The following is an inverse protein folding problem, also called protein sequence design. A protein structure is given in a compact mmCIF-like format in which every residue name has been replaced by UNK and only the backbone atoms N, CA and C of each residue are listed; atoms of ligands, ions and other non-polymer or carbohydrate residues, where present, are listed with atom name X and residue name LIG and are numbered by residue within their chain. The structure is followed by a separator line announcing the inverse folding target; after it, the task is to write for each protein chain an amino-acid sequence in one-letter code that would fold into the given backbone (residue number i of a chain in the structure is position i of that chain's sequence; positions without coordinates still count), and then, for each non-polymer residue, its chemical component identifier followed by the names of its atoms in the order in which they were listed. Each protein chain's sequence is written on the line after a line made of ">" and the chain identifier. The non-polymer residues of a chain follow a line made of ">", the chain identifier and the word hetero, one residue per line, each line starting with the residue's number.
data_IF_870975364457
#
_entry.id   IF_870975364457
#
_cell.length_a   1.000
_cell.length_b   1.000
_cell.length_c   1.000
_cell.angle_alpha   90.00
_cell.angle_beta   90.00
_cell.angle_gamma   90.00
#
_symmetry.space_group_name_H-M   'P 1'
#
loop_
_entity.id
_entity.type
_entity.pdbx_description
1 polymer ?
#
# COMPACT_ATOMS: atom_id res chain seq x y z
N UNK A 1 66.85 10.09 12.62
CA UNK A 1 65.78 9.68 11.91
C UNK A 1 64.98 8.75 12.54
N UNK A 2 64.98 8.83 14.23
CA UNK A 2 63.81 7.79 15.10
C UNK A 2 63.31 9.04 16.04
N UNK A 3 63.92 9.83 16.37
CA UNK A 3 62.63 10.63 17.42
C UNK A 3 60.84 11.46 17.19
N UNK A 4 61.22 11.99 15.70
CA UNK A 4 60.12 12.02 15.18
C UNK A 4 58.83 11.24 15.00
N UNK A 5 58.91 10.09 14.32
CA UNK A 5 57.73 9.00 14.07
C UNK A 5 57.62 9.21 16.01
N UNK A 6 58.53 9.24 16.50
CA UNK A 6 58.11 8.56 18.08
C UNK A 6 57.00 9.59 18.69
N UNK A 7 57.56 10.96 18.59
CA UNK A 7 56.31 11.87 18.71
C UNK A 7 55.28 12.01 17.59
N UNK A 8 55.02 11.71 16.88
CA UNK A 8 53.68 11.49 16.08
C UNK A 8 53.06 10.63 17.08
N UNK A 9 53.61 9.42 17.00
CA UNK A 9 52.38 8.11 17.60
C UNK A 9 52.31 8.51 18.63
N UNK A 10 52.89 8.72 19.73
CA UNK A 10 52.54 9.38 20.86
C UNK A 10 51.44 10.52 20.83
N UNK A 11 51.38 11.29 19.63
CA UNK A 11 50.67 12.38 19.57
C UNK A 11 48.84 11.82 19.30
N UNK A 12 49.16 10.00 18.41
CA UNK A 12 47.85 10.01 17.81
C UNK A 12 47.41 9.19 19.27
N UNK A 13 48.65 8.54 20.17
CA UNK A 13 47.88 7.69 21.16
C UNK A 13 47.12 8.51 22.13
N UNK A 14 47.20 9.91 22.21
CA UNK A 14 46.78 10.78 22.97
C UNK A 14 45.56 11.67 22.81
N UNK A 15 45.44 11.85 21.41
CA UNK A 15 44.37 11.85 20.59
C UNK A 15 43.22 11.07 20.58
N UNK A 16 43.64 9.34 20.61
CA UNK A 16 42.58 8.37 20.60
C UNK A 16 41.97 8.26 22.09
N UNK A 17 42.79 8.36 23.03
CA UNK A 17 42.53 8.34 24.79
C UNK A 17 41.63 9.45 24.82
N UNK A 18 41.96 11.01 24.61
CA UNK A 18 41.33 12.09 24.67
C UNK A 18 39.39 11.96 24.24
N UNK A 19 39.54 10.87 22.49
CA UNK A 19 37.64 10.78 22.01
C UNK A 19 37.46 9.30 23.09
N UNK A 20 37.86 8.51 23.87
CA UNK A 20 37.75 7.53 24.76
C UNK A 20 36.92 8.40 25.51
N UNK A 21 38.07 9.56 26.07
CA UNK A 21 37.36 10.20 27.37
C UNK A 21 35.96 10.96 27.47
N UNK A 22 36.36 11.57 26.16
CA UNK A 22 34.53 12.45 25.85
C UNK A 22 33.59 11.18 25.77
N UNK A 23 34.18 10.38 24.77
CA UNK A 23 32.72 9.47 24.83
C UNK A 23 32.21 8.52 25.93
N UNK A 24 33.16 8.05 27.02
CA UNK A 24 32.99 8.11 28.17
C UNK A 24 32.36 8.91 29.34
N UNK A 25 32.24 9.83 29.27
CA UNK A 25 31.89 11.10 29.81
C UNK A 25 31.11 11.67 29.17
N UNK A 26 30.77 11.75 27.85
CA UNK A 26 29.06 12.11 27.45
C UNK A 26 28.38 10.59 27.31
N UNK A 27 28.59 9.60 27.53
CA UNK A 27 27.44 7.99 28.07
C UNK A 27 27.25 8.92 29.45
N UNK A 28 27.11 9.79 29.69
CA UNK A 28 26.26 9.88 30.95
C UNK A 28 24.43 10.43 30.31
N UNK A 29 24.20 10.62 29.58
CA UNK A 29 23.23 10.81 28.66
C UNK A 29 22.33 9.63 28.72
N UNK A 30 21.13 9.74 29.05
CA UNK A 30 20.16 8.10 29.16
C UNK A 30 19.99 8.57 27.51
N UNK A 31 19.77 6.89 27.83
CA UNK A 31 19.41 5.85 26.75
C UNK A 31 18.34 6.86 25.93
N UNK A 32 18.17 7.15 25.09
CA UNK A 32 16.78 7.74 24.39
C UNK A 32 16.05 6.31 24.82
N UNK A 33 14.58 6.45 25.29
CA UNK A 33 13.72 5.60 25.78
C UNK A 33 13.38 4.64 24.19
N UNK A 34 13.09 3.06 23.91
CA UNK A 34 13.21 2.47 22.41
C UNK A 34 12.20 3.27 22.03
N UNK A 35 12.11 3.61 20.85
CA UNK A 35 11.25 4.54 20.38
C UNK A 35 10.11 2.91 20.09
N UNK A 36 8.97 3.28 20.72
CA UNK A 36 7.66 2.70 20.44
C UNK A 36 6.92 3.01 19.35
N UNK A 37 7.35 3.85 18.79
CA UNK A 37 6.74 4.15 17.35
C UNK A 37 7.06 3.20 15.75
N UNK A 38 7.71 2.08 16.23
CA UNK A 38 8.18 1.03 15.11
C UNK A 38 6.70 0.45 14.95
N UNK A 39 6.01 -0.28 15.89
CA UNK A 39 5.06 -1.27 15.67
C UNK A 39 3.75 -0.76 14.71
N UNK A 40 3.51 0.28 15.06
CA UNK A 40 2.28 0.99 14.60
C UNK A 40 2.54 1.37 13.03
N UNK A 41 3.75 2.18 12.73
CA UNK A 41 4.00 2.03 11.18
C UNK A 41 4.14 1.09 10.35
N UNK A 42 4.82 -0.05 10.73
CA UNK A 42 5.22 -1.06 9.99
C UNK A 42 3.52 -2.18 10.23
N UNK A 43 2.71 -2.41 10.94
CA UNK A 43 1.51 -2.73 10.74
C UNK A 43 0.80 -2.41 9.82
N UNK A 44 1.07 -1.34 9.48
CA UNK A 44 0.09 -0.06 9.17
C UNK A 44 0.82 -0.25 7.49
N UNK A 45 1.95 -0.37 7.38
CA UNK A 45 2.75 -0.34 5.94
C UNK A 45 2.09 -1.46 5.47
N UNK A 46 2.45 -2.83 6.12
CA UNK A 46 1.80 -4.34 6.26
C UNK A 46 0.21 -4.12 5.43
N UNK A 47 -0.59 -3.58 6.07
CA UNK A 47 -2.11 -3.50 6.15
C UNK A 47 -2.50 -2.64 4.33
N UNK A 48 -1.18 -1.62 4.19
CA UNK A 48 -1.52 -0.76 3.03
C UNK A 48 -1.64 -1.81 1.65
N UNK A 49 -0.02 -2.52 2.25
CA UNK A 49 0.44 -3.50 0.98
C UNK A 49 -0.56 -4.63 0.73
N UNK A 50 -1.21 -5.30 2.25
CA UNK A 50 -2.21 -6.23 1.61
C UNK A 50 -3.62 -5.57 1.07
N UNK A 51 -3.75 -4.41 1.25
CA UNK A 51 -5.25 -3.78 1.23
C UNK A 51 -4.91 -3.30 -0.61
N UNK A 52 -4.12 -2.39 -0.85
CA UNK A 52 -3.84 -1.90 -2.18
C UNK A 52 -3.20 -3.05 -3.44
N UNK A 53 -2.03 -3.41 -3.26
CA UNK A 53 -1.34 -4.98 -3.68
C UNK A 53 -2.02 -6.25 -4.10
N UNK A 54 -3.29 -6.78 -3.45
CA UNK A 54 -4.04 -7.59 -3.63
C UNK A 54 -4.56 -7.18 -5.40
N UNK A 55 -4.46 -8.19 -6.19
CA UNK A 55 -4.53 -8.20 -7.27
C UNK A 55 -5.85 -9.24 -7.69
N UNK A 56 -6.86 -8.66 -8.28
CA UNK A 56 -8.11 -8.85 -8.70
C UNK A 56 -7.99 -10.41 -9.54
N UNK A 57 -8.82 -11.51 -8.98
CA UNK A 57 -8.83 -12.84 -9.85
C UNK A 57 -10.00 -12.30 -11.21
N UNK A 58 -9.21 -12.64 -12.44
CA UNK A 58 -10.29 -12.28 -13.68
C UNK A 58 -11.08 -13.40 -13.82
N UNK A 59 -12.38 -13.20 -13.82
CA UNK A 59 -13.05 -13.98 -14.33
C UNK A 59 -12.93 -14.65 -15.89
N UNK A 60 -12.66 -15.83 -15.96
CA UNK A 60 -12.34 -16.48 -17.61
C UNK A 60 -14.06 -16.78 -17.75
N UNK A 61 -14.67 -16.49 -18.69
CA UNK A 61 -15.70 -16.80 -19.36
C UNK A 61 -15.94 -18.41 -19.51
N UNK A 62 -16.29 -19.00 -18.16
CA UNK A 62 -16.47 -20.17 -18.13
C UNK A 62 -18.01 -20.77 -19.19
N UNK A 63 -17.55 -21.15 -20.15
CA UNK A 63 -18.72 -22.16 -21.11
C UNK A 63 -18.57 -23.24 -20.50
N UNK A 64 -19.62 -23.61 -19.01
CA UNK A 64 -20.41 -24.72 -18.37
C UNK A 64 -21.39 -23.99 -17.68
N UNK A 65 -22.35 -24.12 -18.71
CA UNK A 65 -23.81 -24.45 -18.10
C UNK A 65 -23.78 -25.49 -16.70
N UNK A 66 -24.18 -25.42 -15.68
CA UNK A 66 -24.05 -26.25 -14.40
C UNK A 66 -24.86 -25.34 -13.40
N UNK A 67 -26.22 -25.28 -13.80
CA UNK A 67 -27.14 -24.92 -12.92
C UNK A 67 -26.98 -25.90 -11.64
N UNK A 68 -26.64 -25.69 -10.31
CA UNK A 68 -26.70 -26.75 -9.11
C UNK A 68 -28.15 -26.14 -8.38
N UNK A 69 -28.99 -26.87 -8.83
CA UNK A 69 -30.33 -26.72 -8.24
C UNK A 69 -30.07 -27.20 -6.14
N UNK A 70 -31.33 -26.36 -5.55
CA UNK A 70 -31.91 -26.65 -4.28
C UNK A 70 -31.83 -27.79 -4.49
N UNK A 71 -31.05 -28.47 -3.26
CA UNK A 71 -31.49 -29.81 -2.26
C UNK A 71 -32.11 -29.19 -1.49
N UNK A 72 -33.10 -29.64 -1.50
CA UNK A 72 -34.33 -29.44 0.03
C UNK A 72 -34.16 -30.54 0.79
N UNK A 73 -33.78 -30.92 1.91
CA UNK A 73 -34.37 -32.18 2.74
C UNK A 73 -35.37 -31.67 4.14
N UNK A 74 -36.47 -32.89 3.93
CA UNK A 74 -37.31 -31.97 4.50
C UNK A 74 -37.78 -32.57 6.01
N UNK A 75 -37.06 -32.37 6.79
CA UNK A 75 -36.97 -33.00 8.16
C UNK A 75 -35.93 -32.37 9.01
N UNK A 76 -36.16 -31.07 9.40
CA UNK A 76 -35.96 -31.20 11.08
C UNK A 76 -36.35 -29.23 11.33
N UNK A 77 -36.61 -29.07 12.66
CA UNK A 77 -37.43 -28.18 13.01
C UNK A 77 -36.93 -26.70 13.55
N UNK A 78 -37.48 -25.20 13.30
CA UNK A 78 -36.78 -23.97 13.44
C UNK A 78 -36.36 -23.84 14.81
N UNK A 79 -35.19 -23.41 14.86
CA UNK A 79 -34.85 -22.33 16.11
C UNK A 79 -33.30 -22.23 15.88
N UNK A 80 -33.19 -20.68 15.55
CA UNK A 80 -32.53 -19.96 16.38
C UNK A 80 -31.48 -18.95 15.06
N UNK A 81 -32.42 -17.75 14.82
CA UNK A 81 -31.71 -16.43 14.41
C UNK A 81 -30.58 -16.32 14.85
N UNK A 82 -29.10 -17.22 14.78
CA UNK A 82 -27.74 -16.16 14.89
C UNK A 82 -27.69 -15.49 13.40
N UNK A 83 -27.55 -14.27 13.66
CA UNK A 83 -27.26 -13.20 12.70
C UNK A 83 -26.16 -13.52 11.95
N UNK A 84 -26.40 -14.21 10.91
CA UNK A 84 -24.73 -14.22 10.34
C UNK A 84 -24.40 -13.14 9.32
N UNK A 85 -23.65 -12.71 9.28
CA UNK A 85 -22.53 -11.43 8.75
C UNK A 85 -22.97 -11.97 7.16
N UNK A 86 -23.81 -11.94 6.55
CA UNK A 86 -23.93 -12.03 4.73
C UNK A 86 -22.70 -11.61 4.28
N UNK A 87 -21.50 -13.02 3.43
CA UNK A 87 -20.46 -12.28 2.87
C UNK A 87 -20.72 -11.62 2.32
N UNK A 88 -19.91 -10.13 2.02
CA UNK A 88 -20.10 -9.52 1.04
C UNK A 88 -20.18 -9.81 -0.43
N UNK A 89 -20.85 -9.52 -1.00
CA UNK A 89 -20.86 -10.06 -2.61
C UNK A 89 -19.93 -9.83 -3.45
N UNK A 90 -18.77 -10.84 -4.06
CA UNK A 90 -18.23 -10.17 -4.98
C UNK A 90 -18.48 -9.06 -6.08
N UNK A 91 -18.01 -8.13 -5.37
CA UNK A 91 -18.22 -6.95 -6.50
C UNK A 91 -17.31 -7.38 -7.64
N UNK A 92 -17.94 -7.28 -9.00
CA UNK A 92 -17.73 -7.30 -10.09
C UNK A 92 -17.24 -6.22 -10.93
N UNK A 93 -16.19 -5.84 -11.44
CA UNK A 93 -15.48 -4.49 -12.02
C UNK A 93 -15.06 -4.65 -13.47
N UNK A 94 -14.86 -4.11 -14.25
CA UNK A 94 -14.75 -4.27 -15.04
C UNK A 94 -12.92 -3.68 -15.97
N UNK A 95 -12.52 -4.22 -16.47
CA UNK A 95 -11.00 -3.25 -17.09
C UNK A 95 -10.61 -3.91 -18.25
N UNK A 96 -10.17 -3.42 -18.78
CA UNK A 96 -8.77 -2.98 -19.76
C UNK A 96 -7.76 -4.19 -19.35
N UNK A 97 -7.46 -5.58 -19.18
CA UNK A 97 -5.84 -5.79 -19.32
C UNK A 97 -4.80 -5.65 -19.95
N UNK A 98 -3.42 -5.45 -19.39
CA UNK A 98 -2.88 -4.59 -19.89
C UNK A 98 -1.92 -5.50 -20.80
N UNK A 99 -0.99 -4.75 -21.68
CA UNK A 99 -0.05 -6.38 -21.83
C UNK A 99 1.40 -6.38 -20.87
N UNK A 100 1.95 -7.29 -20.66
CA UNK A 100 3.06 -7.89 -19.49
C UNK A 100 3.68 -6.69 -19.25
N UNK A 101 4.52 -5.86 -20.45
CA UNK A 101 5.39 -4.90 -20.45
C UNK A 101 4.52 -3.93 -19.77
N UNK A 102 3.67 -3.43 -19.90
CA UNK A 102 2.88 -2.04 -19.64
C UNK A 102 2.44 -2.50 -17.90
N UNK A 103 2.20 -4.17 -17.82
CA UNK A 103 1.62 -4.54 -16.43
C UNK A 103 2.80 -4.70 -15.40
N UNK A 104 3.98 -5.08 -15.83
CA UNK A 104 5.05 -4.63 -15.04
C UNK A 104 5.44 -3.08 -14.38
N UNK A 105 5.16 -2.08 -15.41
CA UNK A 105 5.71 -0.97 -15.35
C UNK A 105 4.75 -0.29 -14.31
N UNK A 106 3.20 -0.45 -14.96
CA UNK A 106 2.26 -0.28 -14.03
C UNK A 106 2.55 -0.60 -12.38
N UNK A 107 2.80 -2.01 -12.06
CA UNK A 107 2.98 -3.23 -10.94
C UNK A 107 4.26 -2.48 -10.41
N UNK A 108 4.98 -1.19 -11.24
CA UNK A 108 6.23 -1.15 -10.46
C UNK A 108 5.80 0.51 -9.60
N UNK A 109 5.20 1.30 -10.65
CA UNK A 109 4.47 3.00 -9.88
C UNK A 109 3.37 2.26 -8.92
N UNK A 110 2.81 1.33 -8.88
CA UNK A 110 1.93 0.80 -7.78
C UNK A 110 3.01 0.64 -6.68
N UNK A 111 3.75 0.03 -6.44
CA UNK A 111 5.07 -0.44 -5.67
C UNK A 111 6.07 0.77 -4.93
N UNK A 112 5.37 1.80 -5.72
CA UNK A 112 6.10 3.15 -5.12
C UNK A 112 5.15 4.30 -4.24
N UNK A 113 3.89 3.94 -5.23
CA UNK A 113 3.15 4.51 -4.79
C UNK A 113 2.07 3.80 -3.20
N UNK A 114 2.38 2.62 -3.25
CA UNK A 114 1.96 2.25 -1.51
C UNK A 114 2.29 2.56 -0.72
N UNK A 115 4.34 2.58 -0.53
CA UNK A 115 4.92 2.96 0.85
C UNK A 115 4.63 4.51 1.09
N UNK A 116 4.61 4.84 -0.66
CA UNK A 116 4.32 6.69 -0.51
C UNK A 116 2.98 6.80 0.31
N UNK A 117 1.70 6.35 0.12
CA UNK A 117 0.80 6.47 0.99
C UNK A 117 1.04 6.27 2.66
N UNK A 118 1.51 5.10 2.81
CA UNK A 118 2.12 5.05 4.18
C UNK A 118 3.11 6.14 4.82
N UNK A 119 3.78 7.05 4.11
CA UNK A 119 5.02 7.86 4.23
C UNK A 119 4.26 9.16 4.88
N UNK A 120 2.88 9.51 3.60
CA UNK A 120 2.46 10.52 3.71
C UNK A 120 1.66 10.54 4.91
N UNK A 121 1.46 9.83 5.41
CA UNK A 121 0.31 9.83 6.74
C UNK A 121 1.44 9.80 8.02
N UNK A 122 2.49 10.04 8.12
CA UNK A 122 3.52 10.19 9.00
C UNK A 122 3.84 12.27 9.37
N UNK A 123 3.49 12.82 10.38
CA UNK A 123 3.86 13.97 10.77
C UNK A 123 5.05 14.42 9.88
N UNK A 124 4.63 15.52 9.05
CA UNK A 124 5.72 16.05 8.56
C UNK A 124 5.81 16.10 6.82
N UNK A 125 5.73 14.91 6.60
CA UNK A 125 6.04 14.46 5.48
C UNK A 125 4.42 14.86 4.65
N UNK A 126 4.37 14.35 3.27
CA UNK A 126 3.25 14.15 2.36
C UNK A 126 2.73 13.38 1.71
N UNK A 127 1.78 13.11 0.95
CA UNK A 127 1.32 12.33 0.00
C UNK A 127 2.33 12.38 -1.91
N UNK A 128 3.02 12.86 -1.64
CA UNK A 128 3.53 13.64 -3.10
C UNK A 128 4.04 12.45 -3.55
N UNK A 129 4.53 11.47 -3.28
CA UNK A 129 5.26 10.45 -3.98
C UNK A 129 3.80 9.74 -4.14
N UNK A 130 2.84 9.21 -3.64
CA UNK A 130 1.69 8.84 -4.15
C UNK A 130 0.60 9.56 -4.95
N UNK A 131 0.50 10.29 -5.31
CA UNK A 131 -0.17 11.77 -6.01
C UNK A 131 0.46 11.17 -7.28
N UNK A 132 1.42 11.87 -7.28
CA UNK A 132 2.36 11.67 -8.54
C UNK A 132 2.46 10.41 -9.33
N UNK A 133 2.22 9.38 -9.03
CA UNK A 133 2.87 7.75 -9.26
C UNK A 133 1.16 7.66 -9.31
N UNK A 134 -0.11 7.72 -8.98
CA UNK A 134 -0.64 7.53 -8.77
C UNK A 134 -1.80 8.19 -10.43
N UNK A 135 -1.09 9.61 -10.66
CA UNK A 135 -1.38 10.29 -11.75
C UNK A 135 -1.06 9.63 -12.39
N UNK A 136 0.35 8.96 -12.57
CA UNK A 136 0.76 8.69 -14.01
C UNK A 136 0.53 7.05 -14.50
N UNK A 137 -0.07 6.20 -13.37
CA UNK A 137 -0.62 4.97 -13.77
C UNK A 137 -2.35 5.89 -14.47
N UNK A 138 -3.03 6.56 -13.91
CA UNK A 138 -4.27 6.52 -14.37
C UNK A 138 -3.98 7.56 -15.75
N UNK A 139 -3.24 8.09 -16.01
CA UNK A 139 -2.73 9.20 -17.26
C UNK A 139 -2.39 7.81 -18.50
N UNK A 140 -1.85 7.01 -17.90
CA UNK A 140 -0.97 6.12 -19.00
C UNK A 140 -2.14 4.64 -19.08
N UNK A 141 -2.54 4.36 -17.59
CA UNK A 141 -3.81 3.11 -18.04
C UNK A 141 -4.89 3.33 -17.29
N UNK A 142 -5.89 4.73 -18.07
CA UNK A 142 -6.87 4.95 -17.36
C UNK A 142 -8.22 3.43 -17.06
N UNK A 143 -7.85 2.73 -18.01
CA UNK A 143 -9.14 1.35 -17.60
C UNK A 143 -8.44 0.19 -17.47
N UNK A 144 -7.27 0.58 -16.50
CA UNK A 144 -6.63 -0.39 -15.78
C UNK A 144 -7.36 -0.63 -14.66
N UNK A 145 -7.21 -2.14 -14.37
CA UNK A 145 -7.19 -2.11 -12.65
C UNK A 145 -6.37 -1.65 -11.96
N UNK A 146 -5.02 -0.83 -12.02
CA UNK A 146 -4.12 -0.13 -11.97
C UNK A 146 -4.68 1.25 -11.45
N UNK A 147 -5.43 1.10 -12.13
CA UNK A 147 -5.93 2.82 -12.51
C UNK A 147 -6.75 3.07 -11.52
N UNK A 148 -8.08 1.86 -11.13
CA UNK A 148 -8.76 1.55 -10.10
C UNK A 148 -8.16 1.53 -8.76
N UNK A 149 -7.01 1.18 -8.62
CA UNK A 149 -6.61 1.20 -6.93
C UNK A 149 -5.53 2.91 -7.33
N UNK A 150 -5.17 3.16 -8.12
CA UNK A 150 -4.38 4.51 -7.73
C UNK A 150 -5.81 5.66 -7.30
N UNK A 151 -7.05 5.46 -8.57
CA UNK A 151 -7.90 6.12 -7.59
C UNK A 151 -8.63 6.03 -6.33
N UNK A 152 -8.75 4.69 -5.96
CA UNK A 152 -8.78 4.72 -4.90
C UNK A 152 -7.88 4.74 -3.36
N UNK A 153 -6.55 5.15 -3.93
CA UNK A 153 -5.61 5.46 -2.60
C UNK A 153 -5.71 7.25 -3.38
N UNK A 154 -6.02 8.12 -4.23
CA UNK A 154 -6.44 9.45 -3.98
C UNK A 154 -7.92 9.50 -3.22
N UNK A 155 -8.65 8.88 -3.35
CA UNK A 155 -9.94 8.85 -2.30
C UNK A 155 -9.94 8.78 -1.31
N UNK A 156 -8.96 7.86 -0.67
CA UNK A 156 -8.77 7.05 0.71
C UNK A 156 -7.65 8.29 1.75
N UNK A 157 -7.06 9.61 0.85
CA UNK A 157 -6.23 10.24 1.09
C UNK A 157 -7.21 11.24 2.44
N UNK A 158 -6.89 11.44 3.31
CA UNK A 158 -7.37 12.96 3.97
C UNK A 158 -7.86 13.66 3.01
N UNK A 159 -8.81 14.95 3.08
CA UNK A 159 -9.33 15.44 2.50
C UNK A 159 -8.72 17.14 2.76
N UNK A 160 -7.92 17.31 3.93
CA UNK A 160 -7.08 18.28 4.14
C UNK A 160 -5.83 18.94 3.32
N UNK A 161 -5.23 17.62 2.35
CA UNK A 161 -4.60 17.45 1.78
C UNK A 161 -4.83 17.22 0.13
N UNK A 162 -6.52 16.80 -0.12
CA UNK A 162 -6.90 17.45 -1.25
C UNK A 162 -7.00 18.48 -2.13
N UNK A 163 -6.98 19.76 -1.10
CA UNK A 163 -6.86 20.94 -1.73
C UNK A 163 -4.98 21.19 -1.69
N UNK A 164 -4.49 21.07 -1.26
CA UNK A 164 -2.63 20.83 -1.07
C UNK A 164 -1.82 20.30 -2.78
N UNK A 165 -2.91 18.93 -2.71
CA UNK A 165 -2.63 18.57 -3.98
C UNK A 165 -3.18 18.59 -5.81
N UNK A 166 -4.55 19.34 -5.14
CA UNK A 166 -5.43 19.90 -6.17
C UNK A 166 -6.16 18.52 -6.84
N UNK A 167 -6.37 17.54 -5.69
CA UNK A 167 -7.18 16.19 -5.79
C UNK A 167 -8.64 17.05 -6.82
N UNK A 168 -9.11 16.02 -7.70
CA UNK A 168 -10.57 16.61 -7.86
C UNK A 168 -11.14 15.19 -7.97
N UNK A 169 -12.57 15.64 -7.86
CA UNK A 169 -13.71 15.19 -7.43
C UNK A 169 -13.42 13.79 -8.75
N UNK A 170 -13.14 14.14 -9.92
CA UNK A 170 -13.40 13.60 -11.08
C UNK A 170 -12.39 12.63 -11.51
N UNK A 171 -11.10 12.68 -10.50
CA UNK A 171 -9.66 12.01 -10.67
C UNK A 171 -9.97 10.97 -9.37
N UNK A 172 -10.85 10.38 -8.68
CA UNK A 172 -10.99 9.87 -7.54
C UNK A 172 -12.27 8.63 -7.71
N UNK A 173 -13.04 9.74 -8.72
CA UNK A 173 -14.25 8.64 -9.42
C UNK A 173 -13.68 7.62 -9.98
N UNK A 174 -14.32 6.19 -8.96
CA UNK A 174 -14.78 4.95 -9.45
C UNK A 174 -15.43 4.64 -10.19
N UNK A 175 -17.04 5.29 -9.90
CA UNK A 175 -18.51 4.78 -10.67
C UNK A 175 -18.19 4.42 -12.32
N UNK A 176 -16.83 4.44 -13.12
CA UNK A 176 -16.81 4.30 -14.43
C UNK A 176 -16.12 2.53 -14.18
N UNK A 177 -15.69 2.30 -12.96
CA UNK A 177 -15.28 0.53 -13.17
C UNK A 177 -16.38 -0.41 -12.68
N UNK A 178 -17.67 -0.08 -12.85
CA UNK A 178 -18.89 -0.09 -12.26
C UNK A 178 -19.62 -1.20 -13.67
N UNK A 179 -19.56 -0.36 -14.40
CA UNK A 179 -20.30 -0.59 -15.95
C UNK A 179 -19.10 -1.20 -16.95
N UNK A 180 -20.04 -2.58 -17.44
CA UNK A 180 -19.06 -2.91 -18.80
C UNK A 180 -18.80 -2.17 -19.63
N UNK A 181 -17.60 -1.88 -20.93
CA UNK A 181 -17.04 -1.02 -21.12
C UNK A 181 -16.53 -1.63 -22.75
N UNK A 182 -16.25 -1.32 -23.82
CA UNK A 182 -15.79 -1.89 -25.18
C UNK A 182 -13.84 -2.28 -24.47
N UNK A 183 -13.89 -3.09 -24.79
CA UNK A 183 -12.44 -3.82 -24.39
C UNK A 183 -12.50 -4.45 -22.97
N UNK A 184 -12.85 -4.15 -22.41
CA UNK A 184 -13.04 -4.59 -20.50
C UNK A 184 -13.65 -6.16 -20.68
N UNK A 185 -12.66 -6.64 -19.74
CA UNK A 185 -12.67 -8.03 -18.77
C UNK A 185 -13.66 -7.84 -17.37
N UNK A 186 -14.56 -8.84 -17.08
CA UNK A 186 -14.66 -8.71 -15.60
C UNK A 186 -13.48 -9.73 -14.97
N UNK A 187 -13.63 -8.60 -13.64
CA UNK A 187 -12.47 -9.03 -12.21
C UNK A 187 -13.84 -9.15 -11.54
N UNK A 188 -13.41 -10.14 -10.16
CA UNK A 188 -13.91 -10.06 -8.95
C UNK A 188 -12.99 -9.99 -7.74
N UNK A 189 -13.26 -8.80 -7.01
CA UNK A 189 -12.69 -8.63 -5.70
C UNK A 189 -13.36 -9.56 -4.59
N UNK A 190 -12.54 -10.50 -4.13
CA UNK A 190 -12.43 -10.50 -2.97
C UNK A 190 -12.26 -9.56 -1.90
N UNK A 191 -13.07 -8.58 -1.72
CA UNK A 191 -12.30 -7.29 -0.36
C UNK A 191 -11.91 -7.90 0.93
N UNK A 192 -10.91 -8.16 1.06
CA UNK A 192 -10.30 -8.46 2.94
C UNK A 192 -10.70 -8.12 3.71
N UNK A 193 -11.64 -8.62 4.41
CA UNK A 193 -12.46 -7.83 5.60
C UNK A 193 -11.85 -7.09 6.54
#
# INVERSE_FOLDING_TARGET
>A
MNTFWLKIAGAVIAVVALIILINVFSSSEPEPPPIEEEKGFSEQVETDRKKFLSRPELVEPNNQNTQTTQQTDPNRPVTTILDIPKPPEPITLYFVPLSEIDQVEAERLLNVAVPGRSIGRLPMTGFKLMVDNCRMIISRWPESWYAYRAKQMLADMPRRFWSRYKVTEKEVDTSMYTKPRKDTKPFTFKEPP
#
